data_IF_110760227318
#
_entry.id   IF_110760227318
#
_cell.length_a   1.000
_cell.length_b   1.000
_cell.length_c   1.000
_cell.angle_alpha   90.00
_cell.angle_beta   90.00
_cell.angle_gamma   90.00
#
_symmetry.space_group_name_H-M   'P 1'
#
loop_
_entity.id
_entity.type
_entity.pdbx_description
1 polymer ?
#
# COMPACT_ATOMS: atom_id res chain seq x y z
N UNK A 1 7.17 5.96 1.39
CA UNK A 1 7.41 8.16 1.64
C UNK A 1 6.65 8.25 2.64
N UNK A 2 5.54 8.31 3.08
CA UNK A 2 4.55 8.97 4.31
C UNK A 2 5.31 8.39 5.59
N UNK A 3 5.15 6.70 5.34
CA UNK A 3 5.67 6.50 6.64
C UNK A 3 7.33 6.59 7.21
N UNK A 4 8.26 6.57 6.34
CA UNK A 4 9.67 7.21 6.24
C UNK A 4 9.11 8.12 7.20
N UNK A 5 8.47 9.22 6.32
CA UNK A 5 8.04 10.82 7.26
C UNK A 5 7.71 10.67 8.54
N UNK A 6 6.77 9.69 8.85
CA UNK A 6 6.07 9.48 10.06
C UNK A 6 7.21 9.46 11.10
N UNK A 7 7.96 8.17 10.39
CA UNK A 7 9.32 7.62 11.47
C UNK A 7 9.79 8.66 11.99
N UNK A 8 10.85 9.54 10.74
CA UNK A 8 11.95 10.59 11.47
C UNK A 8 11.00 11.98 11.70
N UNK A 9 9.66 12.47 11.42
CA UNK A 9 8.98 13.62 12.06
C UNK A 9 8.78 13.35 13.24
N UNK A 10 8.05 12.18 13.50
CA UNK A 10 6.99 11.77 14.30
C UNK A 10 5.47 12.68 14.18
N UNK A 11 5.17 13.15 13.30
CA UNK A 11 4.32 14.02 12.45
C UNK A 11 2.96 13.07 12.11
N UNK A 12 1.66 13.43 13.05
CA UNK A 12 0.67 13.08 13.08
C UNK A 12 0.21 12.81 11.33
N UNK A 13 0.35 13.85 10.65
CA UNK A 13 -0.27 13.91 8.83
C UNK A 13 0.56 13.15 8.11
N UNK A 14 1.74 12.50 8.46
CA UNK A 14 2.65 11.60 7.48
C UNK A 14 2.25 10.12 8.00
N UNK A 15 1.60 9.89 8.74
CA UNK A 15 0.79 8.68 9.78
C UNK A 15 -0.19 8.65 8.59
N UNK A 16 -0.97 9.31 8.66
CA UNK A 16 -2.37 9.35 8.50
C UNK A 16 -2.23 9.08 7.28
N UNK A 17 -1.20 9.66 6.37
CA UNK A 17 -1.41 9.60 5.11
C UNK A 17 -0.76 8.39 4.39
N UNK A 18 0.07 7.77 5.35
CA UNK A 18 0.55 6.35 5.42
C UNK A 18 -0.20 5.23 5.30
N UNK A 19 -1.18 5.37 6.68
CA UNK A 19 -1.88 4.64 7.03
C UNK A 19 -3.20 4.35 5.70
N UNK A 20 -3.90 5.42 5.01
CA UNK A 20 -4.47 5.87 3.97
C UNK A 20 -4.40 5.25 2.84
N UNK A 21 -2.82 5.30 2.67
CA UNK A 21 -2.09 4.92 1.20
C UNK A 21 -2.32 3.39 1.58
N UNK A 22 -1.63 2.64 3.00
CA UNK A 22 -1.88 1.28 3.12
C UNK A 22 -3.23 0.56 2.57
N UNK A 23 -4.17 1.50 3.18
CA UNK A 23 -5.23 1.11 3.17
C UNK A 23 -6.03 0.77 1.91
N UNK A 24 -5.57 1.96 1.11
CA UNK A 24 -6.69 2.21 -0.53
C UNK A 24 -4.96 0.94 -1.15
N UNK A 25 -4.16 0.32 -0.91
CA UNK A 25 -3.21 -0.24 -1.71
C UNK A 25 -3.81 -2.12 -1.58
N UNK A 26 -3.62 -2.43 0.11
CA UNK A 26 -4.64 -3.32 0.32
C UNK A 26 -5.85 -3.51 -0.30
N UNK A 27 -6.64 -2.80 -0.56
CA UNK A 27 -8.36 -2.65 -0.49
C UNK A 27 -8.64 -2.78 -2.77
N UNK A 28 -7.54 -2.21 -3.39
CA UNK A 28 -7.84 -1.66 -4.54
C UNK A 28 -6.43 -2.21 -5.27
N UNK A 29 -5.23 -2.26 -5.09
CA UNK A 29 -4.14 -2.71 -5.74
C UNK A 29 -4.00 -3.85 -5.39
N UNK A 30 -4.41 -4.96 -4.19
CA UNK A 30 -3.90 -6.49 -4.00
C UNK A 30 -4.96 -7.07 -4.51
N UNK A 31 -4.23 -8.35 -5.14
CA UNK A 31 -4.78 -9.26 -5.81
C UNK A 31 -5.47 -10.58 -4.72
N UNK A 32 -5.92 -11.73 -5.16
CA UNK A 32 -6.37 -12.58 -4.06
C UNK A 32 -4.92 -13.68 -3.63
N UNK A 33 -4.03 -13.41 -4.21
CA UNK A 33 -2.45 -14.12 -3.88
C UNK A 33 -1.77 -12.72 -3.12
N UNK A 34 -2.38 -12.08 -2.38
CA UNK A 34 -1.87 -11.16 -1.28
C UNK A 34 -0.45 -9.99 -2.83
N UNK A 35 -0.64 -10.25 -3.70
CA UNK A 35 0.32 -9.45 -4.64
C UNK A 35 0.08 -7.96 -4.90
N UNK A 36 0.92 -7.17 -5.23
CA UNK A 36 0.35 -5.06 -5.21
C UNK A 36 0.80 -5.45 -6.87
N UNK A 37 -0.55 -5.11 -7.41
CA UNK A 37 -1.02 -4.81 -8.88
C UNK A 37 -0.31 -3.50 -9.28
N UNK A 38 -0.26 -3.36 -10.52
CA UNK A 38 0.78 -2.28 -11.00
C UNK A 38 -0.63 -0.57 -10.84
N UNK A 39 -1.40 -1.32 -11.22
CA UNK A 39 -2.99 0.26 -11.15
C UNK A 39 -4.01 -0.23 -11.11
N UNK A 40 -4.66 0.64 -11.06
CA UNK A 40 -6.73 0.80 -11.74
C UNK A 40 -6.90 2.05 -12.38
N UNK A 41 -7.96 1.74 -13.17
CA UNK A 41 -8.28 3.12 -14.25
C UNK A 41 -9.16 3.81 -13.62
N UNK A 42 -9.23 5.13 -13.45
CA UNK A 42 -9.83 6.20 -12.95
C UNK A 42 -11.15 5.95 -13.10
N UNK A 43 -11.77 5.43 -14.77
CA UNK A 43 -12.77 5.52 -14.98
C UNK A 43 -13.67 4.27 -14.50
N UNK A 44 -12.82 3.22 -13.89
CA UNK A 44 -14.08 2.26 -13.82
C UNK A 44 -13.53 1.86 -12.28
N UNK A 45 -12.31 2.40 -11.74
CA UNK A 45 -11.71 1.49 -10.75
C UNK A 45 -10.89 0.41 -10.42
N UNK A 46 -10.53 -0.59 -11.98
CA UNK A 46 -10.94 -1.67 -12.38
C UNK A 46 -9.50 -1.64 -13.07
N UNK A 47 -9.29 -3.42 -13.26
CA UNK A 47 -7.42 -3.18 -13.80
C UNK A 47 -7.59 -2.88 -15.65
N UNK A 48 -8.63 -2.74 -16.04
CA UNK A 48 -8.84 -1.88 -17.20
C UNK A 48 -9.70 -3.47 -17.61
N UNK A 49 -10.26 -3.16 -19.36
CA UNK A 49 -10.89 -3.92 -20.40
C UNK A 49 -9.52 -5.79 -20.39
N UNK A 50 -8.41 -5.18 -20.48
CA UNK A 50 -7.86 -6.35 -20.50
C UNK A 50 -7.22 -6.61 -19.67
N UNK A 51 -7.14 -6.57 -18.21
CA UNK A 51 -5.97 -6.23 -16.89
C UNK A 51 -5.30 -5.85 -17.03
N UNK A 52 -4.82 -4.98 -18.29
CA UNK A 52 -3.58 -3.72 -17.97
C UNK A 52 -3.18 -3.40 -16.45
N UNK A 53 -4.12 -2.92 -16.03
CA UNK A 53 -4.16 -2.43 -14.39
C UNK A 53 -3.34 -3.75 -13.61
N UNK A 54 -3.73 -4.74 -13.99
CA UNK A 54 -3.17 -6.09 -13.04
C UNK A 54 -1.85 -6.80 -13.30
N UNK A 55 -0.93 -6.04 -13.93
CA UNK A 55 0.26 -6.09 -14.00
C UNK A 55 1.19 -6.16 -12.55
N UNK A 56 2.06 -7.23 -12.58
CA UNK A 56 2.65 -7.55 -11.10
C UNK A 56 4.12 -7.25 -11.42
N UNK A 57 4.64 -6.57 -10.98
CA UNK A 57 6.16 -5.68 -11.22
C UNK A 57 6.34 -5.77 -9.04
N UNK A 58 7.51 -6.78 -9.37
CA UNK A 58 8.39 -6.90 -7.87
C UNK A 58 8.27 -5.26 -7.27
N UNK A 59 9.12 -4.15 -8.05
CA UNK A 59 9.23 -3.21 -6.92
C UNK A 59 8.02 -3.27 -6.31
N UNK A 60 6.12 -2.68 -6.84
CA UNK A 60 5.40 -2.37 -6.36
C UNK A 60 5.07 -3.39 -4.89
N UNK A 61 5.64 -4.59 -4.92
CA UNK A 61 5.70 -5.51 -3.45
C UNK A 61 6.59 -5.18 -2.73
N UNK A 62 7.83 -4.83 -2.98
CA UNK A 62 8.98 -4.09 -2.21
C UNK A 62 8.59 -3.08 -1.48
N UNK A 63 7.77 -2.01 -2.25
CA UNK A 63 7.95 -0.53 -1.47
C UNK A 63 7.06 -1.12 -1.24
N UNK A 64 5.90 -1.54 -1.32
CA UNK A 64 4.83 -1.83 -0.56
C UNK A 64 5.30 -2.32 1.28
N UNK A 65 5.74 -3.54 1.33
CA UNK A 65 6.39 -3.85 2.19
C UNK A 65 7.85 -3.40 3.00
N UNK A 66 8.85 -2.49 2.41
CA UNK A 66 8.88 -1.41 3.10
C UNK A 66 8.14 -0.82 3.84
N UNK A 67 7.16 0.28 3.30
CA UNK A 67 6.44 1.02 3.87
C UNK A 67 5.04 0.45 5.08
N UNK A 68 4.69 -0.55 4.63
CA UNK A 68 4.65 -1.62 6.03
C UNK A 68 5.43 -2.03 7.47
N UNK A 69 6.47 -2.15 6.93
CA UNK A 69 7.51 -2.50 8.14
C UNK A 69 8.05 -1.44 8.89
N UNK A 70 7.74 -0.23 8.88
CA UNK A 70 7.76 0.93 9.32
C UNK A 70 6.34 1.20 9.61
N UNK A 71 5.27 1.03 9.20
CA UNK A 71 3.92 1.12 10.06
C UNK A 71 3.77 0.25 11.06
N UNK A 72 3.82 -1.25 10.77
CA UNK A 72 3.74 -1.85 12.10
C UNK A 72 4.89 -1.82 12.78
N UNK A 73 5.79 -0.99 13.32
CA UNK A 73 6.70 -0.56 13.96
C UNK A 73 6.40 0.64 15.02
N UNK A 74 5.25 1.86 13.79
CA UNK A 74 5.14 2.46 14.47
C UNK A 74 4.07 2.72 15.62
N UNK A 75 2.71 1.78 14.88
CA UNK A 75 1.32 1.38 15.44
C UNK A 75 1.19 0.16 16.05
N UNK A 76 2.09 -0.94 15.95
CA UNK A 76 1.82 -1.82 16.59
C UNK A 76 0.78 -2.95 16.36
N UNK A 77 -0.22 -2.32 15.02
CA UNK A 77 -0.93 -2.27 14.80
C UNK A 77 -1.46 -3.90 13.25
N UNK A 78 -1.98 -5.03 14.24
CA UNK A 78 -1.70 -6.63 14.06
C UNK A 78 -2.75 -6.33 12.43
N UNK A 79 -3.70 -5.54 12.08
CA UNK A 79 -3.99 -5.32 10.93
C UNK A 79 -3.14 -5.58 9.80
N UNK A 80 -2.32 -4.83 9.91
CA UNK A 80 -1.18 -3.92 9.06
C UNK A 80 -0.15 -5.20 9.32
N UNK A 81 0.12 -5.71 10.22
CA UNK A 81 1.18 -7.21 10.28
C UNK A 81 0.64 -8.55 9.55
N UNK A 82 -0.67 -8.30 9.33
CA UNK A 82 -0.99 -9.72 8.84
C UNK A 82 -1.22 -9.36 7.51
N UNK A 83 -1.00 -8.42 6.73
CA UNK A 83 -1.33 -7.80 5.16
C UNK A 83 0.05 -9.31 4.66
#
# INVERSE_FOLDING_TARGET
LSSLLADVTSCQTYLDAALQSADFIHNHLTNSNNLVMDGIYADTCGKGSKNEGAGLLSPNSGLALEGLSILTSLTQNDTIKEW
#
